data_IF_102466480342
#
_entry.id   IF_102466480342
#
_cell.length_a   1.000
_cell.length_b   1.000
_cell.length_c   1.000
_cell.angle_alpha   90.00
_cell.angle_beta   90.00
_cell.angle_gamma   90.00
#
_symmetry.space_group_name_H-M   'P 1'
#
loop_
_entity.id
_entity.type
_entity.pdbx_description
1 polymer ?
#
# COMPACT_ATOMS: atom_id res chain seq x y z
N UNK A 1 10.17 -5.18 16.12
CA UNK A 1 8.60 -4.08 15.79
C UNK A 1 9.44 -2.98 15.05
N UNK A 2 8.56 -2.16 13.74
CA UNK A 2 8.79 -1.04 13.19
C UNK A 2 8.28 -0.12 13.12
N UNK A 3 8.05 1.19 13.71
CA UNK A 3 7.54 2.26 13.40
C UNK A 3 7.14 3.60 12.76
N UNK A 4 6.19 3.62 12.07
CA UNK A 4 5.63 4.14 10.62
C UNK A 4 4.78 5.68 11.18
N UNK A 5 4.39 6.47 10.26
CA UNK A 5 3.20 7.39 10.00
C UNK A 5 3.05 7.02 8.55
N UNK A 6 1.55 7.61 8.75
CA UNK A 6 0.61 7.27 7.48
C UNK A 6 0.34 9.03 7.77
N UNK A 7 0.22 9.76 6.41
CA UNK A 7 -0.02 11.45 5.94
C UNK A 7 -0.85 11.70 4.81
N UNK A 8 -1.33 12.74 4.87
CA UNK A 8 -1.67 13.42 3.51
C UNK A 8 -1.52 14.64 3.50
N UNK A 9 -1.99 15.64 2.90
CA UNK A 9 -2.06 17.20 2.83
C UNK A 9 -2.21 17.63 4.49
N UNK A 10 -3.26 17.01 5.19
CA UNK A 10 -3.94 17.36 6.62
C UNK A 10 -2.55 17.39 7.10
N UNK A 11 -1.31 17.16 7.07
CA UNK A 11 -0.34 17.17 7.88
C UNK A 11 0.67 18.46 6.92
N UNK A 12 0.17 19.20 6.38
CA UNK A 12 0.73 20.53 5.75
C UNK A 12 2.08 20.37 5.12
N UNK A 13 3.11 21.47 5.45
CA UNK A 13 4.51 21.06 5.22
C UNK A 13 5.25 20.16 6.46
N UNK A 14 6.09 19.08 6.15
CA UNK A 14 6.44 18.30 6.93
C UNK A 14 8.29 18.46 6.52
N UNK A 15 8.59 18.85 7.92
CA UNK A 15 9.94 18.75 7.85
C UNK A 15 10.72 16.86 8.01
N UNK A 16 10.99 16.84 6.97
CA UNK A 16 11.28 15.25 6.88
C UNK A 16 12.83 15.21 7.37
N UNK A 17 13.74 16.07 7.72
CA UNK A 17 14.75 15.76 8.00
C UNK A 17 14.62 15.57 9.59
N UNK A 18 13.78 16.54 10.30
CA UNK A 18 13.71 16.07 11.52
C UNK A 18 12.76 14.99 11.87
N UNK A 19 11.65 14.52 11.38
CA UNK A 19 11.29 13.33 11.39
C UNK A 19 12.44 12.08 11.58
N UNK A 20 13.32 11.91 10.36
CA UNK A 20 14.27 11.10 10.02
C UNK A 20 15.18 10.82 10.90
N UNK A 21 15.42 12.11 11.80
CA UNK A 21 16.51 12.56 12.64
C UNK A 21 16.45 12.00 14.34
N UNK A 22 14.75 11.84 14.50
CA UNK A 22 13.81 11.23 15.79
C UNK A 22 13.84 9.58 15.80
N UNK A 23 14.95 9.18 14.88
CA UNK A 23 14.89 7.45 14.62
C UNK A 23 13.35 6.67 14.93
N UNK A 24 12.54 7.59 15.43
CA UNK A 24 11.37 6.83 16.22
C UNK A 24 10.60 6.43 14.56
N UNK A 25 10.65 6.61 13.26
CA UNK A 25 9.91 6.68 12.17
C UNK A 25 10.49 6.25 10.54
N UNK A 26 10.51 5.03 10.35
CA UNK A 26 11.16 4.43 9.72
C UNK A 26 10.72 3.77 8.20
N UNK A 27 9.26 4.09 8.15
CA UNK A 27 8.41 3.99 6.94
C UNK A 27 7.10 5.20 7.15
N UNK A 28 6.73 5.05 5.99
CA UNK A 28 6.26 6.25 5.38
C UNK A 28 4.78 5.55 4.66
N UNK A 29 3.59 6.11 4.97
CA UNK A 29 2.67 5.94 3.86
C UNK A 29 1.59 6.55 3.37
N UNK A 30 1.81 7.41 2.35
CA UNK A 30 1.22 8.26 1.99
C UNK A 30 -0.19 8.63 0.96
N UNK A 31 -1.03 9.64 1.10
CA UNK A 31 -2.32 9.55 0.05
C UNK A 31 -1.76 9.75 -0.76
N UNK A 32 -1.62 9.33 -1.85
CA UNK A 32 -1.36 9.78 -3.34
C UNK A 32 -2.87 10.43 -4.03
N UNK A 33 -3.51 9.81 -4.01
CA UNK A 33 -5.06 9.98 -4.70
C UNK A 33 -6.50 9.64 -3.40
N UNK A 34 -7.61 9.88 -4.17
CA UNK A 34 -8.84 9.90 -3.89
C UNK A 34 -10.04 9.54 -5.11
N UNK A 35 -10.60 8.39 -5.25
CA UNK A 35 -11.19 8.55 -6.07
C UNK A 35 -10.64 8.46 -7.63
N UNK A 36 -11.34 9.06 -8.86
CA UNK A 36 -11.15 9.11 -9.89
C UNK A 36 -10.52 10.43 -10.22
N UNK A 37 -10.42 11.59 -9.08
CA UNK A 37 -10.51 13.19 -9.46
C UNK A 37 -9.99 13.85 -8.45
N UNK A 38 -9.40 13.31 -7.46
CA UNK A 38 -8.14 13.86 -6.73
C UNK A 38 -6.99 13.33 -6.52
N UNK A 39 -5.49 14.17 -6.73
CA UNK A 39 -4.59 14.05 -6.25
C UNK A 39 -4.01 14.64 -5.12
N UNK A 40 -3.23 13.99 -4.04
CA UNK A 40 -2.78 14.76 -2.70
C UNK A 40 -2.50 16.16 -2.77
N UNK A 41 -2.44 16.80 -2.57
CA UNK A 41 -1.33 18.08 -3.31
C UNK A 41 0.23 17.80 -2.82
N UNK A 42 0.23 17.38 -1.23
CA UNK A 42 1.40 16.81 -0.55
C UNK A 42 1.76 16.15 -1.20
N UNK A 43 1.91 14.88 -1.68
CA UNK A 43 2.13 13.67 -2.20
C UNK A 43 3.24 13.80 -2.71
N UNK A 44 3.44 14.13 -4.17
CA UNK A 44 4.96 14.41 -4.64
C UNK A 44 6.51 15.09 -3.62
N UNK A 45 5.71 15.86 -2.74
CA UNK A 45 6.67 16.63 -1.85
C UNK A 45 7.01 15.83 -0.93
N UNK A 46 5.75 14.99 -0.16
CA UNK A 46 6.17 13.87 0.74
C UNK A 46 6.70 12.76 0.46
N UNK A 47 6.55 12.07 -1.17
CA UNK A 47 7.30 11.13 -1.38
C UNK A 47 8.94 11.16 -1.97
N UNK A 48 9.35 12.36 -2.29
CA UNK A 48 10.10 13.17 -2.44
C UNK A 48 11.17 13.11 -1.63
N UNK A 49 10.97 13.95 -0.30
CA UNK A 49 11.78 14.48 0.80
C UNK A 49 11.38 12.96 1.99
N UNK A 50 10.75 12.14 1.89
CA UNK A 50 10.77 11.69 3.01
C UNK A 50 12.04 10.17 2.23
N UNK A 51 11.74 9.86 0.86
CA UNK A 51 13.03 9.17 0.24
C UNK A 51 14.12 9.63 0.23
N UNK A 52 14.31 10.48 -0.22
CA UNK A 52 15.76 11.58 0.49
C UNK A 52 16.39 11.37 1.81
N UNK A 53 15.63 11.05 2.71
CA UNK A 53 16.05 10.41 3.63
C UNK A 53 16.15 9.47 4.49
N UNK A 54 15.92 8.08 3.29
CA UNK A 54 16.58 6.85 3.57
C UNK A 54 14.97 6.12 4.21
N UNK A 55 13.57 6.92 4.28
CA UNK A 55 12.40 6.26 5.08
C UNK A 55 12.27 5.12 3.79
N UNK A 56 11.83 3.74 4.34
CA UNK A 56 10.86 3.19 3.43
C UNK A 56 9.39 3.89 3.35
N UNK A 57 9.03 3.58 1.70
CA UNK A 57 7.72 4.61 1.92
C UNK A 57 7.34 3.82 0.71
N UNK A 58 5.54 3.89 0.84
CA UNK A 58 4.86 3.90 -0.34
C UNK A 58 3.57 4.67 -0.65
N UNK A 59 2.78 4.59 -0.89
CA UNK A 59 1.47 5.00 -1.09
C UNK A 59 -0.04 4.39 -1.16
N UNK A 60 -0.99 4.99 -0.72
CA UNK A 60 -2.36 4.75 -0.37
C UNK A 60 -3.03 5.77 -1.27
N UNK A 61 -4.65 5.16 -2.12
CA UNK A 61 -5.35 5.43 -2.69
C UNK A 61 -6.69 5.66 -1.85
N UNK A 62 -7.35 6.65 -1.18
CA UNK A 62 -8.81 6.45 -0.32
C UNK A 62 -9.57 5.91 -1.58
N UNK A 63 -10.34 5.17 -1.27
CA UNK A 63 -11.18 4.44 -2.01
C UNK A 63 -12.68 5.65 -2.00
N UNK A 64 -13.45 5.26 -3.25
CA UNK A 64 -14.98 6.39 -3.50
C UNK A 64 -15.80 4.82 -4.14
N UNK A 65 -15.92 4.36 -3.77
CA UNK A 65 -16.52 3.32 -4.13
C UNK A 65 -18.24 3.36 -4.68
N UNK A 66 -18.75 3.11 -6.18
CA UNK A 66 -20.02 3.64 -6.50
C UNK A 66 -20.13 2.31 -7.36
N UNK A 67 -21.59 2.04 -7.49
CA UNK A 67 -22.07 0.97 -8.39
C UNK A 67 -21.93 1.25 -9.77
N UNK A 68 -21.44 2.10 -10.84
CA UNK A 68 -20.59 2.15 -11.80
C UNK A 68 -19.89 1.42 -11.80
N UNK A 69 -20.30 0.61 -13.46
CA UNK A 69 -19.77 -0.27 -14.54
C UNK A 69 -18.18 -0.15 -14.39
N UNK A 70 -16.98 -0.58 -13.81
CA UNK A 70 -15.56 -0.57 -14.00
C UNK A 70 -15.11 0.33 -13.05
N UNK A 71 -16.13 0.89 -11.67
CA UNK A 71 -15.79 2.49 -11.20
C UNK A 71 -14.10 1.49 -10.46
N UNK A 72 -14.18 0.61 -9.86
CA UNK A 72 -13.11 0.25 -9.05
C UNK A 72 -11.20 -0.01 -10.25
N UNK A 73 -11.84 -0.40 -11.31
CA UNK A 73 -10.63 -0.27 -12.35
C UNK A 73 -10.53 1.09 -12.38
N UNK A 74 -11.17 2.37 -12.84
CA UNK A 74 -10.57 2.97 -13.40
C UNK A 74 -10.09 4.20 -11.97
N UNK A 75 -10.66 3.92 -11.04
CA UNK A 75 -10.00 4.30 -9.34
C UNK A 75 -8.36 3.56 -9.36
N UNK A 76 -8.54 2.47 -9.43
CA UNK A 76 -6.94 1.75 -9.79
C UNK A 76 -6.00 2.53 -10.43
N UNK A 77 -6.38 2.52 -11.75
CA UNK A 77 -6.02 3.03 -13.10
C UNK A 77 -5.60 4.21 -12.50
N UNK A 78 -6.27 5.37 -12.03
CA UNK A 78 -6.52 6.80 -11.38
C UNK A 78 -4.88 6.50 -10.75
N UNK A 79 -4.74 5.69 -9.25
CA UNK A 79 -4.10 5.83 -8.46
C UNK A 79 -2.55 5.26 -9.34
N UNK A 80 -2.90 4.68 -9.90
CA UNK A 80 -1.44 3.69 -10.76
C UNK A 80 -0.63 5.03 -11.28
N UNK A 81 -1.60 5.93 -11.79
CA UNK A 81 -1.21 6.62 -12.52
C UNK A 81 -0.32 8.06 -11.85
N UNK A 82 -0.89 7.98 -10.78
CA UNK A 82 -0.32 9.33 -10.29
C UNK A 82 0.80 8.78 -8.87
N UNK A 83 0.59 7.45 -8.20
CA UNK A 83 1.56 6.80 -7.12
C UNK A 83 2.75 6.53 -8.42
N UNK A 84 3.00 6.52 -9.12
CA UNK A 84 4.57 6.30 -9.53
C UNK A 84 5.52 5.47 -8.65
N UNK A 85 5.11 4.15 -7.90
CA UNK A 85 5.62 3.33 -6.80
C UNK A 85 6.25 2.33 -8.01
N UNK A 86 7.65 2.10 -7.52
CA UNK A 86 9.00 1.34 -8.36
C UNK A 86 9.65 0.22 -7.23
N UNK A 87 10.52 -0.54 -7.71
CA UNK A 87 10.73 -1.08 -6.66
C UNK A 87 11.62 -1.08 -5.53
N UNK A 88 11.91 -0.09 -5.34
CA UNK A 88 12.61 0.27 -3.56
C UNK A 88 10.76 0.71 -3.05
N UNK A 89 9.99 0.78 -3.62
CA UNK A 89 8.67 0.98 -2.54
C UNK A 89 7.96 0.03 -2.16
N UNK A 90 7.84 -0.15 -1.06
CA UNK A 90 6.73 -0.65 -0.03
C UNK A 90 5.39 -0.82 -0.64
N UNK A 91 4.66 -2.31 -0.75
CA UNK A 91 3.26 -2.46 -1.10
C UNK A 91 2.10 -1.18 -1.01
N UNK A 92 1.76 -0.83 -2.37
CA UNK A 92 0.90 0.07 -2.34
C UNK A 92 -0.20 -0.46 -0.99
N UNK A 93 -1.07 0.38 -1.01
CA UNK A 93 -2.32 0.26 -0.32
C UNK A 93 -3.75 0.70 -0.80
N UNK A 94 -4.46 0.17 -0.51
CA UNK A 94 -6.48 0.30 -0.56
C UNK A 94 -6.54 1.18 0.60
N UNK A 95 -7.26 2.13 0.59
CA UNK A 95 -7.98 2.80 1.93
C UNK A 95 -9.36 2.49 1.72
N UNK A 96 -9.70 1.60 2.46
CA UNK A 96 -10.99 1.39 2.42
C UNK A 96 -11.76 1.39 3.71
N UNK A 97 -12.72 2.64 3.57
CA UNK A 97 -13.25 3.47 4.87
C UNK A 97 -14.63 3.82 4.45
N UNK A 98 -15.02 4.12 3.47
CA UNK A 98 -15.76 4.45 2.60
C UNK A 98 -16.84 2.89 1.96
N UNK A 99 -18.23 2.81 1.74
CA UNK A 99 -19.19 1.44 1.24
C UNK A 99 -19.94 2.00 -0.22
N UNK A 100 -19.78 3.70 -0.39
CA UNK A 100 -20.36 4.34 -1.69
C UNK A 100 -22.13 3.46 -1.46
N UNK A 101 -22.96 3.18 -0.82
CA UNK A 101 -23.93 2.78 -0.67
C UNK A 101 -24.00 1.64 -1.24
N UNK A 102 -22.89 0.59 -1.67
CA UNK A 102 -22.68 -0.88 -1.90
C UNK A 102 -22.91 -1.69 -1.28
N UNK A 103 -24.06 -2.97 -1.52
CA UNK A 103 -24.47 -4.16 -0.70
C UNK A 103 -22.84 -4.77 -0.32
N UNK A 104 -22.81 -5.63 1.01
CA UNK A 104 -21.72 -6.49 1.02
C UNK A 104 -20.86 -7.26 0.04
N UNK A 105 -21.74 -7.96 -0.99
CA UNK A 105 -21.05 -8.35 -2.23
C UNK A 105 -20.56 -7.30 -3.13
N UNK A 106 -21.14 -6.48 -3.70
CA UNK A 106 -20.82 -5.75 -4.19
C UNK A 106 -19.43 -4.89 -3.97
N UNK A 107 -19.50 -4.13 -2.51
CA UNK A 107 -18.39 -3.41 -2.14
C UNK A 107 -17.27 -4.84 -1.88
N UNK A 108 -17.28 -6.24 -2.19
CA UNK A 108 -16.58 -6.89 -1.51
C UNK A 108 -15.93 -7.43 -3.12
N UNK A 109 -16.93 -7.28 -4.41
CA UNK A 109 -16.71 -7.15 -5.78
C UNK A 109 -16.16 -6.09 -6.14
N UNK A 110 -15.26 -5.32 -5.49
CA UNK A 110 -15.20 -3.73 -6.19
C UNK A 110 -13.90 -3.55 -5.41
N UNK A 111 -13.83 -3.97 -4.04
CA UNK A 111 -12.72 -4.47 -3.39
C UNK A 111 -11.60 -5.44 -4.26
N UNK A 112 -11.99 -6.79 -5.22
CA UNK A 112 -11.11 -7.27 -5.62
C UNK A 112 -10.90 -7.06 -7.08
N UNK A 113 -12.04 -6.53 -7.53
CA UNK A 113 -11.77 -5.63 -9.02
C UNK A 113 -10.48 -4.20 -9.01
N UNK A 114 -10.30 -3.75 -7.44
CA UNK A 114 -9.53 -2.99 -7.46
C UNK A 114 -7.78 -3.40 -7.04
N UNK A 115 -7.75 -4.14 -5.69
CA UNK A 115 -6.78 -4.92 -5.76
C UNK A 115 -6.07 -5.95 -6.75
N UNK A 116 -6.83 -6.68 -7.64
CA UNK A 116 -6.39 -7.44 -9.15
C UNK A 116 -5.99 -6.00 -9.79
N UNK A 117 -6.11 -5.25 -10.18
CA UNK A 117 -5.47 -4.61 -11.55
C UNK A 117 -4.47 -3.73 -10.56
N UNK A 118 -4.69 -3.39 -9.44
CA UNK A 118 -2.91 -3.16 -9.03
C UNK A 118 -1.89 -4.19 -9.07
N UNK A 119 -2.38 -5.54 -8.66
CA UNK A 119 -1.76 -6.67 -8.83
C UNK A 119 -1.02 -6.79 -10.35
N UNK A 120 -2.22 -6.95 -11.41
CA UNK A 120 -1.63 -7.10 -12.62
C UNK A 120 -0.63 -6.06 -13.30
N UNK A 121 -0.63 -4.79 -12.83
CA UNK A 121 -0.19 -3.64 -13.05
C UNK A 121 1.36 -3.62 -12.19
N UNK A 122 0.93 -4.13 -11.12
CA UNK A 122 2.68 -3.99 -10.19
C UNK A 122 3.43 -5.19 -9.94
N UNK A 123 2.34 -5.85 -10.62
CA UNK A 123 2.87 -7.39 -10.48
C UNK A 123 3.17 -8.26 -9.01
N UNK A 124 2.40 -7.33 -7.83
CA UNK A 124 2.87 -7.85 -6.68
C UNK A 124 1.05 -7.43 -5.99
N UNK A 125 0.87 -7.89 -5.28
CA UNK A 125 -0.59 -7.91 -4.36
C UNK A 125 -0.44 -6.55 -3.41
N UNK A 126 -1.47 -5.72 -3.42
CA UNK A 126 -1.26 -4.26 -2.31
C UNK A 126 -1.82 -5.08 -1.64
N UNK A 127 -1.44 -4.12 -0.63
CA UNK A 127 -2.25 -4.44 1.44
C UNK A 127 -3.71 -3.82 0.75
N UNK A 128 -4.57 -3.79 1.93
CA UNK A 128 -5.64 -3.45 2.36
C UNK A 128 -5.66 -2.89 3.77
N UNK A 129 -5.99 -1.51 3.85
CA UNK A 129 -6.63 -0.70 4.52
C UNK A 129 -8.11 -0.67 5.37
N UNK A 130 -8.33 -1.09 6.34
CA UNK A 130 -9.68 -0.79 6.86
C UNK A 130 -9.83 -0.98 8.77
N UNK A 131 -10.95 -0.50 8.98
CA UNK A 131 -11.04 -1.03 10.31
C UNK A 131 -11.51 -2.00 10.93
N UNK A 132 -11.71 -2.85 12.08
CA UNK A 132 -12.54 -3.66 12.04
C UNK A 132 -13.82 -3.49 12.10
N UNK A 133 -14.53 -2.72 12.69
CA UNK A 133 -16.01 -2.19 12.71
C UNK A 133 -16.27 -1.75 11.42
N UNK A 134 -15.40 -1.53 10.27
CA UNK A 134 -16.23 -1.17 8.74
C UNK A 134 -16.30 -2.67 8.11
N UNK A 135 -14.88 -3.10 8.05
CA UNK A 135 -14.77 -4.80 7.16
C UNK A 135 -16.50 -5.88 7.84
N UNK A 136 -16.75 -5.60 9.33
CA UNK A 136 -17.44 -6.31 9.53
C UNK A 136 -19.19 -5.77 9.47
N UNK A 137 -19.21 -4.59 9.43
CA UNK A 137 -20.36 -3.77 9.40
C UNK A 137 -20.77 -4.29 7.74
N UNK A 138 -19.84 -3.56 6.88
CA UNK A 138 -19.92 -3.29 5.70
C UNK A 138 -19.24 -4.51 4.57
N UNK A 139 -18.76 -5.29 5.20
CA UNK A 139 -18.10 -6.45 4.16
C UNK A 139 -18.48 -8.02 4.69
N UNK A 140 -19.35 -8.11 5.26
CA UNK A 140 -20.16 -9.40 6.18
C UNK A 140 -19.03 -10.30 6.84
N UNK A 141 -17.66 -9.22 7.22
CA UNK A 141 -16.72 -9.84 7.82
C UNK A 141 -15.94 -10.89 7.06
N UNK A 142 -15.91 -11.30 5.52
CA UNK A 142 -15.53 -11.90 4.47
C UNK A 142 -14.20 -11.97 4.76
N UNK A 143 -13.71 -13.38 4.66
CA UNK A 143 -12.36 -13.70 4.23
C UNK A 143 -11.87 -14.01 2.76
N UNK A 144 -13.07 -13.77 1.94
CA UNK A 144 -12.40 -13.80 0.58
C UNK A 144 -11.23 -13.28 0.04
N UNK A 145 -11.03 -12.09 0.71
CA UNK A 145 -9.84 -11.02 0.29
C UNK A 145 -8.52 -11.68 0.45
N UNK A 146 -8.68 -12.10 2.06
CA UNK A 146 -7.42 -12.77 2.65
C UNK A 146 -7.06 -14.05 1.78
N UNK A 147 -8.04 -14.82 1.55
CA UNK A 147 -7.94 -16.27 0.95
C UNK A 147 -7.13 -15.78 -0.34
N UNK A 148 -7.55 -15.07 -1.26
CA UNK A 148 -7.17 -15.00 -2.68
C UNK A 148 -5.32 -14.50 -2.55
N UNK A 149 -5.34 -14.48 -1.12
CA UNK A 149 -3.86 -14.40 -1.03
C UNK A 149 -3.33 -12.51 -0.73
N UNK A 150 -4.53 -11.89 -0.44
CA UNK A 150 -4.56 -10.13 0.14
C UNK A 150 -4.30 -10.63 1.49
N UNK A 151 -3.01 -10.88 1.80
CA UNK A 151 -2.75 -11.12 3.00
C UNK A 151 -1.85 -10.12 4.17
N UNK A 152 -1.81 -8.98 3.05
CA UNK A 152 -0.95 -8.09 3.71
C UNK A 152 -2.29 -6.96 4.24
N UNK A 153 -2.71 -6.93 5.87
CA UNK A 153 -3.79 -6.34 6.08
C UNK A 153 -2.86 -5.08 7.13
N UNK A 154 -3.41 -3.76 6.68
CA UNK A 154 -3.23 -2.39 7.34
C UNK A 154 -4.60 -2.33 7.87
N UNK A 155 -4.33 -2.37 9.40
CA UNK A 155 -5.63 -2.54 10.34
C UNK A 155 -5.65 -1.34 11.25
N UNK A 156 -6.54 -0.33 11.24
CA UNK A 156 -6.49 0.78 12.30
C UNK A 156 -7.77 0.30 12.86
N UNK A 157 -7.02 0.48 14.12
CA UNK A 157 -7.91 0.21 15.88
C UNK A 157 -7.07 0.82 16.73
N UNK A 158 -7.90 1.82 17.28
CA UNK A 158 -7.25 2.71 18.33
C UNK A 158 -7.74 2.55 19.27
N UNK A 159 -6.95 3.18 20.70
CA UNK A 159 -7.36 3.61 21.61
C UNK A 159 -7.57 2.08 22.64
N UNK A 160 -6.59 1.07 21.94
CA UNK A 160 -6.49 -0.45 22.37
C UNK A 160 -5.04 -0.64 23.00
N UNK A 161 -5.44 -1.91 23.65
CA UNK A 161 -3.78 -2.55 23.86
C UNK A 161 -3.21 -3.81 22.67
N UNK A 162 -4.50 -4.03 22.03
CA UNK A 162 -4.36 -5.28 20.99
C UNK A 162 -5.62 -5.05 19.93
N UNK A 163 -5.26 -5.33 18.72
CA UNK A 163 -6.22 -4.82 17.66
C UNK A 163 -6.60 -6.14 17.65
N UNK A 164 -8.48 -6.27 17.91
CA UNK A 164 -9.43 -7.56 16.85
C UNK A 164 -9.07 -7.06 15.55
N UNK A 165 -9.21 -8.39 15.16
CA UNK A 165 -8.66 -8.47 13.86
C UNK A 165 -10.16 -9.30 12.91
N UNK A 166 -10.82 -8.66 11.66
CA UNK A 166 -11.75 -9.10 10.99
C UNK A 166 -11.63 -10.57 10.41
N UNK A 167 -12.68 -11.04 9.94
CA UNK A 167 -12.34 -12.27 9.24
C UNK A 167 -11.65 -13.51 9.50
N UNK A 168 -12.20 -13.38 10.26
CA UNK A 168 -11.38 -14.81 11.22
C UNK A 168 -9.69 -14.34 11.28
N UNK A 169 -9.24 -13.22 12.07
CA UNK A 169 -7.79 -13.35 12.32
C UNK A 169 -7.43 -12.81 10.71
N UNK A 170 -7.88 -12.58 9.47
CA UNK A 170 -7.64 -12.11 7.91
C UNK A 170 -7.13 -13.21 7.70
N UNK A 171 -8.00 -14.40 8.04
CA UNK A 171 -7.87 -15.98 6.85
C UNK A 171 -6.85 -16.42 8.18
N UNK A 172 -6.52 -16.18 9.28
CA UNK A 172 -5.37 -16.50 10.04
C UNK A 172 -4.23 -15.76 9.79
N UNK A 173 -3.74 -15.04 9.06
CA UNK A 173 -2.34 -14.22 8.58
C UNK A 173 -2.54 -12.84 9.56
N UNK A 174 -3.21 -12.90 10.39
CA UNK A 174 -3.23 -11.64 11.36
C UNK A 174 -3.00 -10.15 10.94
N UNK A 175 -2.16 -9.15 11.08
CA UNK A 175 -2.15 -7.81 10.89
C UNK A 175 -0.54 -7.81 10.44
N UNK A 176 -0.15 -6.88 9.32
CA UNK A 176 1.18 -6.80 8.94
C UNK A 176 1.62 -5.38 9.39
N UNK A 177 0.37 -4.17 9.23
CA UNK A 177 0.53 -2.86 9.94
C UNK A 177 -0.68 -2.76 10.64
N UNK A 178 -0.46 -1.79 11.58
CA UNK A 178 -1.61 -1.48 12.57
C UNK A 178 -1.13 -0.12 12.97
N UNK A 179 -2.42 0.79 12.84
CA UNK A 179 -2.75 2.35 12.69
C UNK A 179 -2.79 2.49 14.07
N UNK A 180 -2.21 2.40 15.44
CA UNK A 180 -3.09 2.61 16.61
C UNK A 180 -3.35 3.85 17.20
N UNK A 181 -3.45 4.84 16.80
CA UNK A 181 -3.43 5.92 16.67
C UNK A 181 -3.71 7.27 15.69
N UNK A 182 -4.54 7.92 15.64
CA UNK A 182 -4.87 8.95 14.83
C UNK A 182 -4.43 10.81 15.43
N UNK A 183 -4.39 10.70 16.53
CA UNK A 183 -3.44 11.82 17.76
C UNK A 183 -1.91 12.00 18.21
N UNK A 184 -1.13 11.33 17.28
CA UNK A 184 0.10 10.79 17.15
C UNK A 184 0.97 12.35 17.30
N UNK A 185 2.24 12.32 18.17
CA UNK A 185 2.80 13.83 17.32
C UNK A 185 4.47 12.44 17.22
N UNK A 186 4.75 13.52 16.04
CA UNK A 186 6.23 13.16 15.64
C UNK A 186 6.98 14.52 15.37
N UNK A 187 8.64 14.51 15.90
CA UNK A 187 8.59 15.71 15.53
C UNK A 187 9.22 16.11 14.32
N UNK A 188 8.65 17.19 13.80
CA UNK A 188 8.68 17.71 12.55
C UNK A 188 7.44 17.95 11.52
N UNK A 189 6.35 17.35 12.09
CA UNK A 189 5.23 17.69 11.52
C UNK A 189 4.31 18.62 13.10
N UNK A 190 4.20 19.81 12.45
CA UNK A 190 2.98 20.26 13.01
C UNK A 190 0.95 20.01 13.20
N UNK A 191 0.95 19.29 14.37
CA UNK A 191 -0.21 18.86 14.86
C UNK A 191 -0.68 17.51 14.95
N UNK A 192 -1.61 16.64 14.49
CA UNK A 192 -1.41 15.33 15.10
C UNK A 192 -1.08 14.59 13.78
N UNK A 193 -0.51 13.25 14.02
CA UNK A 193 -0.60 12.21 12.51
C UNK A 193 -0.45 11.39 13.00
N UNK A 194 -1.20 10.47 12.41
CA UNK A 194 -1.52 8.70 12.54
C UNK A 194 -0.12 8.07 12.56
N UNK A 195 0.29 6.92 13.95
CA UNK A 195 1.51 5.98 13.97
C UNK A 195 0.76 4.46 13.76
N UNK A 196 1.81 4.15 12.99
CA UNK A 196 1.70 3.14 12.69
C UNK A 196 2.75 1.78 13.28
N UNK A 197 2.81 0.83 13.53
CA UNK A 197 3.62 -0.33 14.03
C UNK A 197 3.54 -1.16 12.52
N UNK A 198 4.88 -1.93 12.03
CA UNK A 198 4.76 -3.10 11.09
C UNK A 198 5.27 -4.07 12.34
N UNK A 199 4.22 -5.18 12.10
CA UNK A 199 4.70 -6.63 12.90
C UNK A 199 6.18 -7.22 12.73
N UNK A 200 6.33 -6.92 11.46
CA UNK A 200 7.73 -8.00 10.96
C UNK A 200 9.00 -7.90 11.33
N UNK A 201 9.66 -7.85 11.16
CA UNK A 201 11.15 -7.93 11.68
C UNK A 201 12.24 -6.86 10.16
N UNK A 202 11.48 -7.40 9.16
CA UNK A 202 11.91 -6.26 7.72
C UNK A 202 11.20 -6.17 6.56
N UNK A 203 11.19 -4.86 6.82
CA UNK A 203 10.22 -3.69 5.71
C UNK A 203 10.70 -4.46 4.55
N UNK A 204 11.84 -4.19 4.48
CA UNK A 204 13.04 -4.45 3.13
C UNK A 204 12.42 -5.94 1.91
N UNK A 205 11.56 -6.63 2.81
CA UNK A 205 10.80 -8.08 2.18
C UNK A 205 9.36 -7.19 1.33
N UNK A 206 8.41 -6.33 2.54
CA UNK A 206 7.54 -5.71 1.57
C UNK A 206 7.68 -5.46 0.53
N UNK A 207 8.89 -5.17 0.07
CA UNK A 207 9.12 -3.69 -1.25
C UNK A 207 8.65 -4.33 -2.54
N UNK A 208 8.43 -3.99 -3.37
CA UNK A 208 7.83 -4.74 -4.52
C UNK A 208 8.81 -5.03 -5.45
N UNK A 209 10.29 -4.72 -5.39
CA UNK A 209 11.04 -5.50 -6.03
C UNK A 209 11.89 -6.87 -5.22
N UNK A 210 11.75 -6.51 -3.81
CA UNK A 210 11.93 -8.43 -3.04
C UNK A 210 10.59 -9.49 -3.48
N UNK A 211 9.51 -8.32 -3.42
CA UNK A 211 8.21 -9.74 -4.00
C UNK A 211 8.26 -9.77 -5.55
N UNK A 212 8.60 -9.40 -6.25
CA UNK A 212 8.60 -9.65 -7.79
C UNK A 212 9.56 -10.80 -8.22
N UNK A 213 11.09 -10.67 -7.29
CA UNK A 213 11.78 -11.66 -7.34
C UNK A 213 11.42 -13.17 -6.68
N UNK A 214 10.61 -13.04 -5.96
CA UNK A 214 10.21 -14.28 -5.08
C UNK A 214 9.20 -14.71 -5.53
N UNK A 215 8.24 -14.00 -6.09
CA UNK A 215 7.24 -14.33 -7.33
C UNK A 215 7.77 -14.79 -9.11
N UNK A 216 8.82 -14.38 -8.94
CA UNK A 216 9.47 -14.62 -10.41
C UNK A 216 9.44 -16.14 -11.05
N UNK A 217 9.37 -16.73 -12.13
CA UNK A 217 9.79 -18.13 -12.05
C UNK A 217 11.57 -17.75 -12.88
N UNK A 218 12.30 -18.41 -12.13
CA UNK A 218 14.23 -18.25 -12.68
C UNK A 218 13.77 -18.03 -14.17
N UNK A 219 13.93 -16.60 -14.57
CA UNK A 219 13.90 -16.63 -16.15
C UNK A 219 15.44 -17.29 -16.54
N UNK A 220 15.54 -17.90 -17.07
CA UNK A 220 16.15 -19.37 -17.82
C UNK A 220 17.28 -18.27 -18.02
N UNK A 221 18.82 -17.53 -17.44
CA UNK A 221 20.11 -16.96 -18.14
C UNK A 221 20.26 -17.82 -19.35
N UNK A 222 19.69 -18.02 -20.79
CA UNK A 222 19.69 -18.80 -21.74
C UNK A 222 18.53 -17.91 -22.97
N UNK A 223 18.99 -16.40 -23.24
CA UNK A 223 18.28 -15.71 -24.74
C UNK A 223 19.53 -14.68 -24.47
N UNK A 224 20.74 -15.47 -25.02
CA UNK A 224 21.91 -14.24 -25.71
C UNK A 224 21.33 -14.64 -27.11
N UNK A 225 20.94 -13.32 -27.85
CA UNK A 225 21.18 -14.19 -29.45
C UNK A 225 22.95 -14.49 -29.61
N UNK A 226 22.62 -15.37 -30.26
CA UNK A 226 23.99 -16.11 -31.53
C UNK A 226 25.04 -14.92 -31.69
N UNK A 227 26.07 -15.01 -31.32
CA UNK A 227 27.40 -14.32 -32.21
C UNK A 227 27.32 -14.02 -33.33
N UNK A 228 27.56 -13.15 -34.09
CA UNK A 228 27.58 -13.35 -35.34
C UNK A 228 28.90 -14.05 -35.74
N UNK A 229 28.75 -15.22 -36.41
CA UNK A 229 29.99 -16.13 -36.89
C UNK A 229 30.55 -14.75 -38.56
N UNK A 230 32.14 -15.02 -38.23
CA UNK A 230 33.18 -14.04 -38.40
C UNK A 230 32.95 -14.33 -39.97
N UNK A 231 33.10 -13.55 -40.80
CA UNK A 231 33.29 -13.43 -42.41
C UNK A 231 34.66 -14.24 -42.09
N UNK A 232 34.80 -15.47 -42.88
CA UNK A 232 35.71 -16.05 -44.05
C UNK A 232 36.07 -15.30 -45.23
N UNK A 233 37.57 -14.57 -45.21
CA UNK A 233 37.85 -13.82 -45.64
C UNK A 233 37.64 -14.84 -47.36
N UNK A 234 37.94 -14.20 -48.22
CA UNK A 234 37.94 -14.89 -49.66
C UNK A 234 39.84 -14.05 -49.72
N UNK A 235 40.05 -14.86 -50.35
CA UNK A 235 41.80 -14.51 -50.95
C UNK A 235 41.67 -14.40 -52.44
#
# INVERSE_FOLDING_TARGET
VRYGIDVSHWQGRIDWKRVARSGRVQFVIAKATEGTWRVDPMYARNKKLAQQQGLYFTAYHFANPSPERGDARREADWFLRHADLRGPNLLPALDLEDHGGLSAVQLERWVFQWMRRVEQKLGVKPMLYTSPGFWSGYVADSRAVARAGFDTLWLSHWGVRKPWIPANRWAGEGWSFWQWTETGSVAGIGGAVDRNVYSGAKLQKLTIRALRRDGSPSESRDDRPPRPKPRSGVR
#
